data_IF_371710647640
#
_entry.id   IF_371710647640
#
_cell.length_a   1.000
_cell.length_b   1.000
_cell.length_c   1.000
_cell.angle_alpha   90.00
_cell.angle_beta   90.00
_cell.angle_gamma   90.00
#
_symmetry.space_group_name_H-M   'P 1'
#
loop_
_entity.id
_entity.type
_entity.pdbx_description
1 polymer ?
#
# COMPACT_ATOMS: atom_id res chain seq x y z
N UNK A 1 3.09 25.21 8.42
CA UNK A 1 1.96 24.05 8.64
C UNK A 1 1.72 23.35 7.20
N UNK A 2 1.98 21.93 6.78
CA UNK A 2 2.30 21.39 6.01
C UNK A 2 2.14 19.89 6.23
N UNK A 3 0.91 19.00 6.51
CA UNK A 3 0.25 17.69 6.75
C UNK A 3 0.63 16.78 5.14
N UNK A 4 1.97 16.03 5.57
CA UNK A 4 2.45 15.51 3.85
C UNK A 4 2.01 13.95 4.35
N UNK A 5 1.22 13.88 3.46
CA UNK A 5 0.52 12.40 3.01
C UNK A 5 1.30 11.24 3.12
N UNK A 6 0.68 10.16 4.20
CA UNK A 6 1.12 8.94 4.62
C UNK A 6 -0.21 8.10 4.40
N UNK A 7 -0.06 7.33 3.35
CA UNK A 7 -0.59 6.38 2.60
C UNK A 7 0.04 6.02 1.51
N UNK A 8 0.17 5.02 2.14
CA UNK A 8 1.26 4.19 1.50
C UNK A 8 1.18 2.78 1.36
N UNK A 9 0.70 1.92 2.57
CA UNK A 9 0.54 0.71 2.36
C UNK A 9 -0.27 0.01 2.32
N UNK A 10 -1.85 0.59 2.48
CA UNK A 10 -2.77 -0.03 1.45
C UNK A 10 -2.88 0.56 0.23
N UNK A 11 -2.28 1.43 -0.35
CA UNK A 11 -2.52 2.21 -1.77
C UNK A 11 -2.02 1.67 -2.75
N UNK A 12 -1.16 0.72 -2.58
CA UNK A 12 -0.94 0.38 -3.95
C UNK A 12 -1.64 -0.84 -4.55
N UNK A 13 -2.58 -1.78 -4.08
CA UNK A 13 -3.80 -2.07 -4.67
C UNK A 13 -4.59 -1.28 -4.77
N UNK A 14 -5.29 -0.72 -3.75
CA UNK A 14 -6.60 -0.06 -3.60
C UNK A 14 -6.50 1.39 -4.20
N UNK A 15 -5.49 1.91 -5.18
CA UNK A 15 -5.99 3.23 -5.53
C UNK A 15 -6.06 3.46 -6.91
N UNK A 16 -6.22 2.24 -7.66
CA UNK A 16 -6.59 2.20 -9.16
C UNK A 16 -8.63 1.82 -9.75
N UNK A 17 -9.06 2.12 -8.67
CA UNK A 17 -10.33 1.48 -8.20
C UNK A 17 -11.12 2.81 -8.47
N UNK A 18 -11.06 4.51 -7.82
CA UNK A 18 -11.86 4.55 -7.21
C UNK A 18 -12.47 5.96 -8.35
N UNK A 19 -12.53 5.92 -9.80
CA UNK A 19 -12.93 6.68 -10.24
C UNK A 19 -14.44 6.62 -11.38
N UNK A 20 -15.21 5.73 -11.27
CA UNK A 20 -16.17 5.50 -11.75
C UNK A 20 -17.07 5.59 -10.83
N UNK A 21 -18.74 6.46 -11.31
CA UNK A 21 -19.52 6.20 -10.48
C UNK A 21 -20.24 6.71 -9.17
N UNK A 22 -19.77 7.85 -8.84
CA UNK A 22 -21.28 8.31 -8.22
C UNK A 22 -22.55 9.15 -8.63
N UNK A 23 -23.73 8.45 -8.59
CA UNK A 23 -25.13 9.46 -8.62
C UNK A 23 -26.30 8.54 -8.05
N UNK A 24 -26.70 9.21 -6.95
CA UNK A 24 -28.50 8.90 -6.81
C UNK A 24 -28.65 8.01 -5.41
N UNK A 25 -28.47 8.36 -4.38
CA UNK A 25 -30.11 8.64 -3.85
C UNK A 25 -31.29 7.68 -3.47
N UNK A 26 -30.92 7.02 -1.88
CA UNK A 26 -32.04 7.80 -1.27
C UNK A 26 -32.39 6.49 0.03
N UNK A 27 -32.56 6.93 1.50
CA UNK A 27 -33.44 6.75 1.98
C UNK A 27 -34.21 5.55 2.20
N UNK A 28 -34.16 4.86 3.83
CA UNK A 28 -35.63 4.70 4.94
C UNK A 28 -35.30 3.27 5.61
N UNK A 29 -35.66 3.60 7.15
CA UNK A 29 -36.49 2.77 7.57
C UNK A 29 -35.97 1.69 8.91
N UNK A 30 -36.46 2.58 9.86
CA UNK A 30 -36.06 1.54 11.23
C UNK A 30 -37.46 1.17 11.27
N UNK A 31 -36.99 -0.50 11.96
CA UNK A 31 -37.98 -0.99 12.90
C UNK A 31 -36.99 -2.99 13.72
N UNK A 32 -37.55 -1.77 15.12
CA UNK A 32 -37.88 -3.59 15.92
C UNK A 32 -36.86 -4.57 16.46
N UNK A 33 -35.66 -4.41 17.49
CA UNK A 33 -34.67 -5.62 17.47
C UNK A 33 -35.70 -6.77 18.18
N UNK A 34 -35.56 -8.21 17.64
CA UNK A 34 -35.79 -9.17 18.39
C UNK A 34 -34.75 -9.81 19.09
N UNK A 35 -35.05 -10.54 20.23
CA UNK A 35 -33.62 -11.19 21.03
C UNK A 35 -33.71 -12.58 20.50
N UNK A 36 -33.02 -13.00 19.42
CA UNK A 36 -31.92 -14.10 19.01
C UNK A 36 -31.19 -14.06 17.61
N UNK A 37 -30.89 -13.01 17.14
CA UNK A 37 -30.13 -13.09 15.92
C UNK A 37 -28.94 -13.85 16.42
N UNK A 38 -28.36 -14.42 15.45
CA UNK A 38 -27.05 -14.53 15.17
C UNK A 38 -25.81 -13.32 15.28
N UNK A 39 -25.21 -13.22 16.32
CA UNK A 39 -24.38 -12.00 15.98
C UNK A 39 -23.27 -11.64 14.93
N UNK A 40 -23.69 -11.12 13.98
CA UNK A 40 -22.36 -11.29 13.11
C UNK A 40 -21.16 -10.93 13.44
N UNK A 41 -20.23 -11.58 12.82
CA UNK A 41 -19.06 -11.95 13.06
C UNK A 41 -18.37 -10.37 13.38
N UNK A 42 -17.70 -10.07 14.36
CA UNK A 42 -16.96 -8.88 14.44
C UNK A 42 -15.16 -8.94 13.67
N UNK A 43 -14.89 -7.66 13.23
CA UNK A 43 -13.74 -7.82 12.81
C UNK A 43 -12.90 -7.85 14.01
N UNK A 44 -11.88 -8.54 13.84
CA UNK A 44 -10.13 -8.51 14.40
C UNK A 44 -9.10 -8.75 13.59
N UNK A 45 -8.17 -8.07 14.28
CA UNK A 45 -6.58 -8.65 13.89
C UNK A 45 -6.51 -9.59 13.49
N UNK A 46 -6.89 -10.68 13.35
CA UNK A 46 -6.60 -12.10 12.87
C UNK A 46 -7.50 -12.35 11.11
N UNK A 47 -8.66 -11.32 10.84
CA UNK A 47 -8.68 -11.26 9.42
C UNK A 47 -8.07 -10.50 8.80
N UNK A 48 -7.79 -9.01 9.61
CA UNK A 48 -6.69 -8.10 9.05
C UNK A 48 -5.55 -8.81 8.88
N UNK A 49 -5.14 -9.48 8.97
CA UNK A 49 -3.59 -10.41 8.75
C UNK A 49 -3.73 -11.79 8.35
N UNK A 50 -4.74 -11.93 7.19
CA UNK A 50 -5.22 -13.00 6.78
C UNK A 50 -5.55 -12.18 5.47
N UNK A 51 -6.28 -11.29 6.04
CA UNK A 51 -6.60 -10.70 4.10
C UNK A 51 -4.92 -10.36 3.79
N UNK A 52 -4.54 -9.30 4.34
CA UNK A 52 -2.91 -9.06 4.18
C UNK A 52 -2.08 -10.17 3.37
N UNK A 53 -2.42 -11.44 3.86
CA UNK A 53 -1.54 -12.81 3.68
C UNK A 53 -1.89 -13.25 2.56
N UNK A 54 -2.91 -13.30 1.85
CA UNK A 54 -3.82 -13.52 1.04
C UNK A 54 -3.64 -12.46 -0.39
N UNK A 55 -3.57 -11.09 0.11
CA UNK A 55 -3.07 -10.29 -0.54
C UNK A 55 -1.69 -10.12 -1.50
N UNK A 56 -0.72 -10.29 -0.32
CA UNK A 56 0.77 -10.65 -0.52
C UNK A 56 1.13 -11.82 -1.23
N UNK A 57 0.36 -13.08 -1.15
CA UNK A 57 0.64 -14.37 -1.96
C UNK A 57 0.40 -14.01 -3.08
N UNK A 58 -0.65 -13.35 -3.66
CA UNK A 58 -1.45 -12.95 -4.41
C UNK A 58 -0.01 -11.83 -5.47
N UNK A 59 0.31 -11.12 -5.10
CA UNK A 59 1.13 -10.22 -5.19
C UNK A 59 2.61 -10.79 -5.39
N UNK A 60 2.94 -12.08 -4.83
CA UNK A 60 3.94 -12.77 -4.71
C UNK A 60 4.02 -13.60 -6.53
N UNK A 61 2.89 -14.54 -6.31
CA UNK A 61 2.77 -15.27 -7.47
C UNK A 61 2.73 -14.55 -9.36
N UNK A 62 2.28 -13.01 -9.10
CA UNK A 62 2.16 -11.83 -10.36
C UNK A 62 3.98 -11.44 -10.64
N UNK A 63 4.71 -11.36 -9.44
CA UNK A 63 5.88 -11.06 -9.63
C UNK A 63 6.97 -12.12 -9.82
N UNK A 64 6.37 -13.26 -9.61
CA UNK A 64 7.75 -14.85 -9.63
C UNK A 64 8.33 -14.81 -10.06
N UNK A 65 8.08 -14.21 -11.65
CA UNK A 65 9.18 -14.74 -13.14
C UNK A 65 9.32 -13.54 -13.38
N UNK A 66 9.36 -11.87 -12.79
CA UNK A 66 10.23 -10.42 -12.90
C UNK A 66 11.49 -10.61 -12.91
N UNK A 67 11.72 -11.37 -11.54
CA UNK A 67 13.30 -11.74 -10.83
C UNK A 67 13.53 -10.54 -10.01
N UNK A 68 12.03 -9.37 -9.37
CA UNK A 68 11.59 -8.79 -8.61
C UNK A 68 11.30 -9.34 -7.83
N UNK A 69 11.58 -8.62 -6.52
CA UNK A 69 11.06 -9.20 -5.03
C UNK A 69 9.72 -8.21 -5.11
N UNK A 70 8.85 -8.62 -3.75
CA UNK A 70 7.47 -8.23 -3.25
C UNK A 70 8.26 -6.52 -2.51
N UNK A 71 9.86 -6.64 -2.11
CA UNK A 71 10.28 -5.40 -1.62
C UNK A 71 10.80 -4.59 -2.46
N UNK A 72 11.37 -4.71 -3.23
CA UNK A 72 12.13 -4.12 -4.16
C UNK A 72 10.83 -3.10 -5.08
N UNK A 73 9.97 -4.10 -5.52
CA UNK A 73 8.80 -3.50 -6.43
C UNK A 73 8.17 -2.17 -5.43
N UNK A 74 7.71 -2.51 -4.29
CA UNK A 74 7.23 -1.42 -3.26
C UNK A 74 8.17 -0.39 -3.37
N UNK A 75 9.94 -0.47 -3.26
CA UNK A 75 10.53 0.20 -3.39
C UNK A 75 10.20 1.45 -4.49
N UNK A 76 10.44 0.26 -6.01
CA UNK A 76 10.46 1.28 -7.16
C UNK A 76 8.92 1.95 -6.94
N UNK A 77 7.99 1.52 -6.53
CA UNK A 77 6.40 2.03 -6.51
C UNK A 77 6.06 3.09 -5.89
N UNK A 78 6.86 3.09 -5.00
CA UNK A 78 7.11 3.97 -3.62
C UNK A 78 7.94 5.33 -4.57
N UNK A 79 8.97 5.26 -5.21
CA UNK A 79 9.71 5.97 -5.70
C UNK A 79 8.93 6.64 -7.28
N UNK A 80 8.13 5.82 -7.79
CA UNK A 80 7.54 6.42 -9.19
C UNK A 80 6.77 7.34 -8.58
N UNK A 81 5.72 7.08 -7.13
CA UNK A 81 4.84 7.59 -7.11
C UNK A 81 5.27 9.23 -5.72
N UNK A 82 6.37 9.57 -5.67
CA UNK A 82 6.78 10.57 -4.56
C UNK A 82 7.11 11.17 -5.28
N UNK A 83 7.57 12.37 -4.99
CA UNK A 83 8.31 13.73 -5.35
C UNK A 83 9.67 13.25 -5.22
N UNK A 84 10.79 13.50 -5.75
CA UNK A 84 12.09 13.15 -5.46
C UNK A 84 12.29 13.72 -4.24
N UNK A 85 13.47 13.14 -3.42
CA UNK A 85 13.95 13.71 -2.08
C UNK A 85 15.38 13.03 -1.91
N UNK A 86 16.05 13.23 -0.93
CA UNK A 86 17.16 12.83 -0.42
C UNK A 86 17.77 11.86 -0.44
N UNK A 87 18.40 10.89 -0.71
CA UNK A 87 19.03 9.49 -0.26
C UNK A 87 18.34 8.89 1.80
N UNK A 88 19.02 9.68 2.02
CA UNK A 88 18.88 9.44 3.29
C UNK A 88 17.26 9.86 4.19
N UNK A 89 16.55 10.66 3.76
CA UNK A 89 14.97 11.29 3.71
C UNK A 89 14.14 10.07 3.53
N UNK A 90 14.19 9.28 2.23
CA UNK A 90 14.02 7.88 1.40
C UNK A 90 14.07 6.94 2.46
N UNK A 91 15.34 6.17 2.92
CA UNK A 91 15.44 5.22 4.00
C UNK A 91 14.36 5.56 5.04
N UNK A 92 14.58 6.66 5.70
CA UNK A 92 14.11 7.00 6.91
C UNK A 92 12.68 6.69 6.74
N UNK A 93 12.10 6.83 5.39
CA UNK A 93 10.61 6.70 5.05
C UNK A 93 10.30 5.45 5.06
N UNK A 94 11.34 4.27 4.49
CA UNK A 94 10.92 3.19 3.93
C UNK A 94 11.24 2.41 5.70
N UNK A 95 12.40 2.86 6.64
CA UNK A 95 12.17 2.25 7.52
C UNK A 95 11.16 2.67 8.68
N UNK A 96 10.54 3.58 8.35
CA UNK A 96 9.29 4.16 9.20
C UNK A 96 7.88 3.36 8.70
N UNK A 97 7.92 2.54 7.42
CA UNK A 97 6.99 1.52 7.13
C UNK A 97 7.01 0.28 7.16
N UNK A 98 6.66 0.01 8.62
CA UNK A 98 6.49 -1.29 9.02
C UNK A 98 5.80 -2.51 8.54
N UNK A 99 5.23 -1.77 7.56
CA UNK A 99 4.22 -3.10 6.80
C UNK A 99 5.33 -3.70 5.77
N UNK A 100 6.74 -2.65 5.23
CA UNK A 100 7.53 -3.20 4.27
C UNK A 100 8.67 -4.46 4.74
N UNK A 101 8.34 -4.51 6.52
CA UNK A 101 9.37 -5.28 7.06
C UNK A 101 10.86 -4.52 6.77
N UNK A 102 10.96 -4.07 6.54
CA UNK A 102 12.36 -3.39 6.00
C UNK A 102 13.32 -2.64 7.72
N UNK A 103 14.66 -2.88 8.31
CA UNK A 103 15.27 -2.28 8.98
C UNK A 103 16.29 -1.66 8.09
N UNK A 104 16.92 -0.88 8.54
CA UNK A 104 17.58 0.20 7.97
C UNK A 104 18.78 -0.37 6.66
N UNK A 105 19.57 -1.65 7.06
CA UNK A 105 20.43 -2.39 6.41
C UNK A 105 19.81 -3.06 5.35
N UNK A 106 18.36 -3.13 5.30
CA UNK A 106 18.00 -4.13 4.32
C UNK A 106 17.25 -2.97 3.49
N UNK A 107 16.95 -1.84 3.91
CA UNK A 107 16.44 -0.82 3.13
C UNK A 107 17.69 -0.01 2.17
N UNK A 108 18.81 0.19 2.65
CA UNK A 108 20.20 0.30 1.82
C UNK A 108 20.43 -0.70 1.15
N UNK A 109 20.69 -1.75 1.39
CA UNK A 109 20.92 -3.35 0.73
C UNK A 109 19.86 -3.01 -0.79
N UNK A 110 18.69 -2.98 -0.74
CA UNK A 110 17.61 -2.68 -1.51
C UNK A 110 17.74 -1.83 -2.68
N UNK A 111 18.24 -0.81 -1.80
CA UNK A 111 18.09 0.21 -3.16
C UNK A 111 19.39 0.48 -3.62
N UNK A 112 20.41 0.08 -3.15
CA UNK A 112 21.86 -0.39 -3.75
C UNK A 112 21.60 -1.15 -4.94
N UNK A 113 21.16 -2.50 -4.73
CA UNK A 113 20.84 -3.62 -5.71
C UNK A 113 19.85 -2.83 -7.07
N UNK A 114 18.90 -2.33 -6.42
CA UNK A 114 18.42 -1.27 -7.70
C UNK A 114 19.12 -0.78 -8.57
N UNK A 115 19.85 0.35 -7.73
CA UNK A 115 21.09 1.02 -8.29
C UNK A 115 22.28 -0.19 -9.48
N UNK A 116 22.86 -0.61 -8.52
CA UNK A 116 23.73 -1.50 -9.25
C UNK A 116 23.07 -2.07 -10.86
N UNK A 117 21.60 -2.02 -10.97
CA UNK A 117 20.58 -3.01 -11.91
C UNK A 117 20.69 -1.89 -12.79
N UNK A 118 20.85 -0.74 -12.57
CA UNK A 118 20.41 0.85 -13.22
C UNK A 118 19.42 1.40 -13.40
N UNK A 119 18.45 0.91 -12.39
CA UNK A 119 16.42 1.33 -12.84
C UNK A 119 17.01 2.44 -11.33
N UNK A 120 17.58 3.08 -10.48
CA UNK A 120 17.77 4.14 -9.80
C UNK A 120 19.02 4.95 -10.00
N UNK A 121 19.02 6.45 -9.29
CA UNK A 121 20.22 6.88 -8.98
C UNK A 121 19.70 8.12 -8.10
N UNK A 122 21.17 8.24 -7.65
CA UNK A 122 21.23 9.05 -6.60
C UNK A 122 21.38 8.63 -4.98
N UNK A 123 21.86 7.44 -4.79
CA UNK A 123 21.66 6.65 -3.76
C UNK A 123 22.56 7.14 -2.52
N UNK A 124 23.82 7.84 -2.92
CA UNK A 124 24.97 8.25 -2.14
C UNK A 124 23.97 9.36 -0.89
N UNK A 125 24.10 9.37 0.45
CA UNK A 125 23.32 9.90 1.40
C UNK A 125 23.38 11.55 1.28
N UNK A 126 25.02 11.67 0.00
CA UNK A 126 24.90 13.44 0.05
C UNK A 126 24.34 13.58 -1.42
N UNK A 127 23.45 12.46 -2.10
CA UNK A 127 22.63 12.69 -3.39
C UNK A 127 21.52 14.01 -2.90
N UNK A 128 21.57 14.84 -4.07
CA UNK A 128 20.26 15.67 -3.81
C UNK A 128 18.54 15.29 -3.93
N UNK A 129 18.99 14.08 -4.66
CA UNK A 129 17.81 13.54 -4.95
C UNK A 129 17.63 11.66 -5.64
N UNK A 130 17.09 10.58 -5.04
CA UNK A 130 16.99 9.95 -5.39
C UNK A 130 15.62 9.33 -6.05
N UNK A 131 15.89 9.07 -7.38
CA UNK A 131 15.21 8.68 -8.57
C UNK A 131 15.13 7.53 -9.11
N UNK A 132 14.27 7.46 -9.73
CA UNK A 132 14.14 6.17 -10.79
C UNK A 132 14.52 6.74 -11.93
N UNK A 133 15.63 6.00 -12.66
CA UNK A 133 16.29 6.48 -14.21
C UNK A 133 15.12 5.83 -14.78
N UNK A 134 14.93 6.20 -16.73
CA UNK A 134 14.48 5.63 -17.53
C UNK A 134 13.89 4.33 -17.21
N UNK A 135 14.89 3.20 -16.59
CA UNK A 135 14.78 1.76 -17.29
C UNK A 135 14.07 1.84 -16.19
N UNK A 136 14.20 2.25 -14.78
CA UNK A 136 13.54 1.92 -13.65
C UNK A 136 12.11 2.34 -13.91
N UNK A 137 11.89 3.27 -14.57
CA UNK A 137 10.23 3.88 -14.68
C UNK A 137 9.43 2.54 -15.49
N UNK A 138 9.88 2.36 -16.48
CA UNK A 138 9.39 1.44 -17.66
C UNK A 138 9.24 0.03 -16.87
N UNK A 139 10.40 -0.10 -15.86
CA UNK A 139 10.04 -1.48 -14.77
C UNK A 139 8.88 -1.10 -13.87
N UNK A 140 9.30 -0.18 -13.11
CA UNK A 140 7.53 0.00 -12.35
C UNK A 140 6.47 0.19 -13.30
N UNK A 141 6.34 1.02 -14.24
CA UNK A 141 5.01 0.23 -15.29
C UNK A 141 4.87 -0.36 -15.48
N UNK A 142 5.67 -1.69 -15.87
CA UNK A 142 5.30 -2.89 -16.32
C UNK A 142 4.63 -3.83 -15.13
N UNK A 143 5.78 -3.73 -14.07
CA UNK A 143 5.10 -4.21 -12.73
C UNK A 143 3.88 -3.88 -12.10
N UNK A 144 3.16 -2.70 -12.53
CA UNK A 144 2.08 -2.21 -11.46
C UNK A 144 1.49 -2.72 -13.12
N UNK A 145 1.53 -2.61 -14.13
CA UNK A 145 0.43 -3.23 -15.45
C UNK A 145 0.52 -4.74 -15.07
N UNK A 146 1.45 -5.59 -14.75
CA UNK A 146 1.00 -6.84 -14.17
C UNK A 146 0.27 -7.07 -12.67
N UNK A 147 0.33 -6.22 -12.15
CA UNK A 147 -0.09 -6.52 -10.55
C UNK A 147 -1.49 -5.82 -10.66
N UNK A 148 -2.08 -4.81 -11.57
CA UNK A 148 -3.63 -4.07 -12.05
C UNK A 148 -4.66 -5.10 -11.89
N UNK A 149 -4.55 -6.31 -12.58
CA UNK A 149 -5.78 -7.33 -13.00
C UNK A 149 -5.83 -7.87 -11.49
N UNK A 150 -4.90 -7.67 -10.14
CA UNK A 150 -5.38 -8.67 -9.37
C UNK A 150 -6.32 -7.83 -8.63
N UNK A 151 -6.14 -6.24 -8.53
CA UNK A 151 -7.13 -5.51 -7.54
C UNK A 151 -8.42 -5.95 -8.37
N UNK A 152 -8.37 -5.78 -9.40
CA UNK A 152 -9.74 -5.96 -10.29
C UNK A 152 -10.65 -7.33 -10.08
N UNK A 153 -9.91 -8.40 -10.12
CA UNK A 153 -10.43 -9.52 -9.98
C UNK A 153 -10.60 -9.78 -8.40
N UNK A 154 -9.95 -9.38 -6.89
CA UNK A 154 -10.36 -9.05 -6.15
C UNK A 154 -11.64 -8.13 -5.37
N UNK A 155 -11.46 -7.06 -6.46
CA UNK A 155 -12.32 -6.09 -6.14
C UNK A 155 -13.96 -5.95 -6.71
N UNK A 156 -13.75 -6.17 -7.67
CA UNK A 156 -14.42 -5.91 -8.85
C UNK A 156 -15.84 -6.25 -8.53
N UNK A 157 -15.70 -7.16 -8.27
CA UNK A 157 -16.91 -7.80 -7.74
C UNK A 157 -18.00 -7.50 -6.47
N UNK A 158 -17.41 -6.73 -5.35
CA UNK A 158 -17.22 -6.56 -4.31
C UNK A 158 -18.29 -4.72 -4.35
N UNK A 159 -19.28 -5.07 -3.15
CA UNK A 159 -20.14 -3.93 -3.50
C UNK A 159 -19.00 -2.79 -3.03
N UNK A 160 -19.42 -1.63 -3.94
CA UNK A 160 -18.72 0.07 -3.46
C UNK A 160 -18.88 0.31 -2.50
N UNK A 161 -19.72 0.17 -1.77
CA UNK A 161 -19.92 1.06 -0.21
C UNK A 161 -19.61 0.10 1.11
N UNK A 162 -19.29 -1.27 0.59
CA UNK A 162 -18.41 -2.12 1.55
C UNK A 162 -17.21 -1.97 1.42
N UNK A 163 -16.29 -1.48 0.36
CA UNK A 163 -15.34 -1.11 0.31
C UNK A 163 -14.76 0.30 0.82
N UNK A 164 -16.08 0.95 1.00
CA UNK A 164 -15.46 2.29 1.56
C UNK A 164 -15.66 2.61 2.93
N UNK A 165 -16.80 1.39 3.49
CA UNK A 165 -17.13 0.82 5.01
C UNK A 165 -15.32 0.30 5.63
N UNK A 166 -14.89 -0.74 4.62
CA UNK A 166 -13.74 -1.14 5.11
C UNK A 166 -12.42 -0.27 4.96
N UNK A 167 -12.81 0.79 4.21
CA UNK A 167 -11.52 1.87 3.73
C UNK A 167 -11.45 2.76 5.08
N UNK A 168 -12.77 3.70 5.49
CA UNK A 168 -12.79 3.63 6.52
C UNK A 168 -12.13 3.34 7.60
N UNK A 169 -12.72 2.27 7.62
CA UNK A 169 -12.47 1.49 9.66
C UNK A 169 -10.82 0.96 9.39
N UNK A 170 -10.39 0.63 8.34
CA UNK A 170 -8.77 -0.06 8.22
C UNK A 170 -8.00 1.71 8.46
N UNK A 171 -8.55 2.71 7.89
CA UNK A 171 -8.20 4.08 8.79
C UNK A 171 -8.20 4.35 9.70
N UNK A 172 -9.02 4.33 10.32
CA UNK A 172 -9.41 4.46 11.86
C UNK A 172 -8.54 3.77 12.63
N UNK A 173 -8.13 2.36 12.18
CA UNK A 173 -7.21 1.22 12.95
C UNK A 173 -6.11 1.83 12.39
N UNK A 174 -5.38 2.13 11.75
CA UNK A 174 -4.09 2.84 11.16
C UNK A 174 -3.95 4.40 12.21
N UNK A 175 -4.93 4.97 12.07
CA UNK A 175 -4.47 6.42 13.15
C UNK A 175 -4.86 6.11 14.53
N UNK A 176 -5.38 5.48 14.77
CA UNK A 176 -5.18 5.31 16.60
C UNK A 176 -4.26 4.09 17.02
N UNK A 177 -3.74 3.20 15.99
CA UNK A 177 -2.49 2.31 16.15
C UNK A 177 -1.37 3.64 15.72
N UNK A 178 -1.62 4.29 15.41
CA UNK A 178 -0.19 5.53 15.47
C UNK A 178 -0.50 6.09 16.54
N UNK A 179 -1.43 7.16 17.08
CA UNK A 179 -1.74 7.53 18.25
C UNK A 179 -1.26 6.77 19.56
N UNK A 180 -1.69 5.71 19.46
CA UNK A 180 -1.39 4.85 20.39
C UNK A 180 0.42 4.79 20.69
N UNK A 181 0.98 4.71 20.03
CA UNK A 181 2.22 4.31 19.73
C UNK A 181 3.21 5.24 19.90
N UNK A 182 2.47 7.12 19.68
CA UNK A 182 3.16 7.87 19.84
C UNK A 182 2.86 8.82 21.36
N UNK A 183 1.73 8.31 22.23
CA UNK A 183 2.09 8.29 23.74
C UNK A 183 2.83 7.06 24.50
N UNK A 184 3.36 6.31 24.40
CA UNK A 184 4.01 5.43 24.92
C UNK A 184 5.90 6.04 24.27
#
# INVERSE_FOLDING_TARGET
MKKINTVVALAVIAITVATACATTSDTGGNTAANPSEPTAPTLTGQDIGEANGALDALLEDALADTGVTIREYLVLRTLGRQSPRPARDFYDYLVGQRQLKLDASTAVDTVRGLEDRGLVTGVDPEATALTLTPEGVDLDAALAARAAPIATQVFGEMNPTDLQTAHRVLRDIIDRSRALRASR
#
